data_IF_963685215173
#
_entry.id   IF_963685215173
#
_cell.length_a   1.000
_cell.length_b   1.000
_cell.length_c   1.000
_cell.angle_alpha   90.00
_cell.angle_beta   90.00
_cell.angle_gamma   90.00
#
_symmetry.space_group_name_H-M   'P 1'
#
loop_
_entity.id
_entity.type
_entity.pdbx_description
1 polymer ?
#
# COMPACT_ATOMS: atom_id res chain seq x y z
N UNK A 1 27.81 -28.81 -19.16
CA UNK A 1 28.09 -28.21 -20.40
C UNK A 1 29.38 -28.52 -20.56
N UNK A 2 29.69 -28.83 -22.13
CA UNK A 2 30.70 -28.86 -22.46
C UNK A 2 32.15 -27.53 -22.69
N UNK A 3 33.10 -27.61 -22.29
CA UNK A 3 34.55 -26.56 -21.79
C UNK A 3 34.39 -25.73 -23.42
N UNK A 4 34.06 -26.94 -24.51
CA UNK A 4 33.94 -26.45 -25.90
C UNK A 4 32.49 -25.49 -26.32
N UNK A 5 31.67 -25.65 -25.59
CA UNK A 5 30.20 -24.68 -25.55
C UNK A 5 30.05 -23.74 -25.13
N UNK A 6 30.79 -23.54 -23.92
CA UNK A 6 31.04 -22.66 -23.13
C UNK A 6 31.68 -21.47 -24.15
N UNK A 7 32.99 -21.74 -24.38
CA UNK A 7 33.32 -21.29 -25.09
C UNK A 7 33.38 -20.77 -26.27
N UNK A 8 32.83 -21.09 -26.64
CA UNK A 8 31.58 -20.46 -28.23
C UNK A 8 30.73 -19.43 -27.63
N UNK A 9 30.02 -20.01 -26.91
CA UNK A 9 29.09 -18.89 -26.25
C UNK A 9 29.83 -17.63 -25.46
N UNK A 10 30.94 -17.57 -25.06
CA UNK A 10 31.67 -16.71 -24.52
C UNK A 10 32.71 -15.67 -26.10
N UNK A 11 32.67 -16.29 -27.08
CA UNK A 11 33.18 -15.70 -28.23
C UNK A 11 32.06 -15.18 -28.98
N UNK A 12 30.79 -15.39 -29.10
CA UNK A 12 29.37 -15.23 -29.51
C UNK A 12 29.20 -13.70 -28.70
N UNK A 13 29.10 -13.82 -27.75
CA UNK A 13 28.53 -12.39 -26.94
C UNK A 13 29.72 -11.80 -26.98
N UNK A 14 31.13 -12.00 -27.17
CA UNK A 14 32.34 -10.63 -27.79
C UNK A 14 31.85 -10.17 -28.48
N UNK A 15 31.70 -11.15 -29.85
CA UNK A 15 31.57 -10.40 -30.92
C UNK A 15 30.42 -9.57 -31.40
N UNK A 16 29.19 -9.60 -30.59
CA UNK A 16 27.83 -8.87 -30.92
C UNK A 16 28.22 -7.85 -30.03
N UNK A 17 29.19 -7.68 -28.86
CA UNK A 17 29.36 -6.64 -28.35
C UNK A 17 30.53 -5.31 -28.75
N UNK A 18 31.52 -6.56 -29.77
CA UNK A 18 32.69 -5.53 -30.63
C UNK A 18 31.68 -4.71 -31.72
N UNK A 19 30.30 -5.55 -32.07
CA UNK A 19 29.84 -4.60 -33.41
C UNK A 19 28.93 -3.91 -33.15
N UNK A 20 28.22 -3.60 -31.53
CA UNK A 20 27.65 -2.69 -30.94
C UNK A 20 28.95 -0.83 -30.91
N UNK A 21 29.77 -1.83 -30.35
CA UNK A 21 30.23 -0.62 -29.69
C UNK A 21 31.45 -0.38 -31.39
N UNK A 22 31.46 -0.73 -32.41
CA UNK A 22 32.03 -0.89 -33.64
C UNK A 22 30.59 0.44 -34.44
N UNK A 23 29.41 0.28 -34.15
CA UNK A 23 28.12 0.84 -34.68
C UNK A 23 28.52 2.32 -33.81
N UNK A 24 27.94 2.14 -32.99
CA UNK A 24 28.47 3.36 -31.32
C UNK A 24 29.50 4.83 -32.13
N UNK A 25 30.67 3.92 -32.20
CA UNK A 25 32.24 4.89 -32.50
C UNK A 25 32.05 5.59 -34.06
N UNK A 26 31.02 4.73 -35.03
CA UNK A 26 30.72 4.85 -36.45
C UNK A 26 30.36 6.00 -36.54
N UNK A 27 28.91 5.89 -35.72
CA UNK A 27 28.09 7.13 -35.92
C UNK A 27 28.97 8.38 -35.02
N UNK A 28 29.34 8.52 -34.15
CA UNK A 28 30.15 9.69 -33.60
C UNK A 28 31.53 10.47 -34.19
N UNK A 29 31.73 9.46 -35.12
CA UNK A 29 33.69 9.66 -36.21
C UNK A 29 32.62 10.26 -37.59
N UNK A 30 31.43 10.31 -37.82
CA UNK A 30 30.82 11.05 -38.95
C UNK A 30 29.99 12.07 -38.61
N UNK A 31 29.80 13.09 -37.43
CA UNK A 31 29.60 14.08 -37.15
C UNK A 31 30.32 15.52 -37.12
N UNK A 32 31.72 14.93 -37.10
CA UNK A 32 32.25 16.15 -37.06
C UNK A 32 33.30 16.47 -37.78
N UNK A 33 33.12 16.38 -39.18
CA UNK A 33 33.74 17.07 -40.60
C UNK A 33 32.14 17.54 -41.26
N UNK A 34 31.82 19.10 -41.12
CA UNK A 34 31.68 20.09 -42.17
C UNK A 34 30.48 21.38 -41.63
N UNK A 35 31.56 22.26 -41.43
CA UNK A 35 31.58 23.89 -41.56
C UNK A 35 31.60 23.94 -43.17
N UNK A 36 30.43 24.24 -43.93
CA UNK A 36 30.36 25.71 -44.65
C UNK A 36 29.16 25.28 -45.38
N UNK A 37 28.39 26.36 -45.83
CA UNK A 37 27.66 27.46 -46.48
C UNK A 37 26.26 26.61 -47.35
N UNK A 38 25.50 27.25 -47.23
CA UNK A 38 24.40 28.03 -48.08
C UNK A 38 22.63 27.06 -47.77
N UNK A 39 22.03 27.48 -46.86
CA UNK A 39 20.65 27.76 -47.43
C UNK A 39 19.80 27.24 -48.24
N UNK A 40 18.61 26.32 -47.64
CA UNK A 40 17.39 26.48 -48.00
C UNK A 40 16.32 26.04 -46.77
N UNK A 41 15.19 26.43 -46.75
CA UNK A 41 14.46 25.53 -46.52
C UNK A 41 13.48 24.37 -46.59
N UNK A 42 13.77 23.53 -45.66
CA UNK A 42 12.86 21.89 -45.26
C UNK A 42 12.62 21.62 -44.23
N UNK A 43 11.24 22.05 -43.62
CA UNK A 43 10.64 21.87 -42.21
C UNK A 43 10.55 20.25 -41.86
N UNK A 44 11.81 20.08 -41.14
CA UNK A 44 11.37 18.40 -40.90
C UNK A 44 11.37 18.96 -39.55
N UNK A 45 10.09 18.92 -38.98
CA UNK A 45 9.48 18.57 -37.35
C UNK A 45 10.17 17.70 -36.88
N UNK A 46 11.28 17.94 -35.97
CA UNK A 46 11.74 16.90 -35.42
C UNK A 46 10.90 16.66 -33.88
N UNK A 47 10.29 15.59 -34.02
CA UNK A 47 9.40 15.01 -33.36
C UNK A 47 10.63 14.74 -32.28
N UNK A 48 11.16 15.24 -31.01
CA UNK A 48 11.14 15.00 -29.92
C UNK A 48 9.80 14.00 -29.44
N UNK A 49 10.44 12.65 -29.76
CA UNK A 49 9.73 11.53 -29.14
C UNK A 49 10.20 11.83 -27.50
N UNK A 50 9.51 12.82 -26.78
CA UNK A 50 9.11 12.73 -25.12
C UNK A 50 9.20 11.07 -24.50
N UNK A 51 9.54 10.05 -24.46
CA UNK A 51 9.71 9.02 -23.90
C UNK A 51 9.47 9.00 -22.46
N UNK A 52 8.29 9.83 -22.10
CA UNK A 52 7.93 9.46 -20.76
C UNK A 52 8.24 8.04 -20.26
N UNK A 53 9.08 8.17 -19.34
CA UNK A 53 9.47 7.08 -18.66
C UNK A 53 8.10 6.33 -17.72
N UNK A 54 7.52 5.61 -17.94
CA UNK A 54 6.57 4.56 -17.34
C UNK A 54 6.71 4.66 -15.70
N UNK A 55 6.35 5.51 -14.84
CA UNK A 55 6.06 5.68 -13.44
C UNK A 55 4.80 5.09 -12.85
N UNK A 56 5.21 4.51 -11.66
CA UNK A 56 4.08 4.14 -10.70
C UNK A 56 3.42 5.68 -9.95
N UNK A 57 2.20 5.59 -10.31
CA UNK A 57 1.33 6.77 -10.16
C UNK A 57 0.95 7.08 -8.07
N UNK A 58 0.58 5.70 -7.83
CA UNK A 58 -0.06 5.94 -6.39
C UNK A 58 1.12 6.79 -5.31
N UNK A 59 2.14 6.20 -5.49
CA UNK A 59 3.97 6.54 -4.68
C UNK A 59 4.88 6.92 -5.40
N UNK A 60 5.47 7.63 -5.47
CA UNK A 60 6.96 7.78 -6.00
C UNK A 60 7.97 6.71 -5.37
N UNK A 61 8.19 5.49 -5.98
CA UNK A 61 9.04 4.55 -5.12
C UNK A 61 10.49 4.92 -5.13
N UNK A 62 11.23 5.93 -5.44
CA UNK A 62 12.61 6.59 -5.45
C UNK A 62 12.55 7.59 -4.25
N UNK A 63 11.21 7.91 -3.74
CA UNK A 63 11.43 8.99 -2.51
C UNK A 63 11.81 8.34 -1.00
N UNK A 64 12.38 9.06 -0.30
CA UNK A 64 13.09 8.44 1.27
C UNK A 64 12.41 8.89 2.36
N UNK A 65 11.06 9.73 1.97
CA UNK A 65 10.07 9.96 2.67
C UNK A 65 9.60 9.14 3.80
N UNK A 66 9.48 9.25 5.32
CA UNK A 66 9.27 8.52 5.97
C UNK A 66 7.37 8.27 6.18
N UNK A 67 6.38 7.38 5.45
CA UNK A 67 4.87 7.64 5.73
C UNK A 67 4.63 7.99 7.15
N UNK A 68 3.91 8.66 7.50
CA UNK A 68 2.49 8.73 8.23
C UNK A 68 1.87 6.90 8.23
N UNK A 69 1.75 6.39 9.37
CA UNK A 69 0.59 5.40 9.51
C UNK A 69 -0.29 6.21 10.56
N UNK A 70 -1.33 6.50 10.32
CA UNK A 70 -2.42 7.14 10.93
C UNK A 70 -3.57 5.89 11.75
N UNK A 71 -3.71 5.93 12.70
CA UNK A 71 -4.63 5.37 13.19
C UNK A 71 -6.16 5.74 13.11
N UNK A 72 -7.01 5.55 12.38
CA UNK A 72 -8.23 5.76 12.01
C UNK A 72 -9.25 5.16 12.32
N UNK A 73 -10.34 5.67 13.03
CA UNK A 73 -11.76 5.23 13.65
C UNK A 73 -12.46 4.62 12.72
N UNK A 74 -12.78 3.70 12.73
CA UNK A 74 -13.64 2.69 11.72
C UNK A 74 -15.43 2.20 12.83
N UNK A 75 -15.43 3.22 13.60
CA UNK A 75 -16.87 2.71 14.28
C UNK A 75 -17.73 3.04 13.21
N UNK A 76 -19.05 2.29 13.64
CA UNK A 76 -20.28 2.75 12.70
C UNK A 76 -20.67 4.34 12.72
N UNK A 77 -20.52 5.10 13.78
CA UNK A 77 -20.57 6.55 14.20
C UNK A 77 -19.76 7.33 12.80
N UNK A 78 -18.44 6.90 13.35
CA UNK A 78 -17.16 7.67 13.15
C UNK A 78 -17.18 7.40 11.12
N UNK A 79 -17.32 5.93 11.12
CA UNK A 79 -17.24 6.12 9.35
C UNK A 79 -18.24 7.03 8.43
N UNK A 80 -19.17 7.92 9.04
CA UNK A 80 -19.37 9.23 8.57
C UNK A 80 -18.86 9.97 8.41
N UNK A 81 -17.76 10.39 9.30
CA UNK A 81 -16.82 11.80 9.46
C UNK A 81 -15.71 11.24 9.18
N UNK A 82 -15.59 10.59 8.33
CA UNK A 82 -13.80 10.12 8.04
C UNK A 82 -13.53 11.27 7.06
N UNK A 83 -12.51 11.22 7.09
CA UNK A 83 -11.60 12.59 5.72
C UNK A 83 -10.20 12.09 5.47
N UNK A 84 -9.83 11.93 4.29
CA UNK A 84 -8.59 11.90 3.78
C UNK A 84 -8.07 10.31 3.89
N UNK A 85 -8.73 9.59 3.37
CA UNK A 85 -8.47 7.95 3.53
C UNK A 85 -8.24 7.61 2.02
N UNK A 86 -8.72 8.71 1.25
CA UNK A 86 -8.51 8.63 -0.50
C UNK A 86 -6.97 9.23 -0.78
N UNK A 87 -6.79 9.65 -0.03
CA UNK A 87 -5.11 10.09 -0.17
C UNK A 87 -4.11 9.23 0.58
N UNK A 88 -4.59 7.90 1.14
CA UNK A 88 -3.66 7.10 1.30
C UNK A 88 -3.36 6.14 0.32
N UNK A 89 -2.09 5.67 0.35
CA UNK A 89 -1.22 5.00 -0.76
C UNK A 89 -1.35 3.31 -0.09
N UNK A 90 -1.65 3.13 0.87
CA UNK A 90 -2.10 1.30 1.75
C UNK A 90 -2.52 1.64 3.15
N UNK A 91 -3.77 1.05 2.94
CA UNK A 91 -4.28 1.35 4.17
C UNK A 91 -4.89 -0.19 4.76
N UNK A 92 -4.37 -0.63 5.72
CA UNK A 92 -4.77 -1.57 6.62
C UNK A 92 -6.44 -1.80 7.50
N UNK A 93 -7.29 -2.62 6.91
CA UNK A 93 -7.92 -2.76 8.08
C UNK A 93 -8.19 -3.74 9.09
N UNK A 94 -7.91 -3.67 10.63
CA UNK A 94 -7.08 -4.86 11.12
C UNK A 94 -8.57 -4.80 11.98
N UNK A 95 -8.37 -6.46 12.66
CA UNK A 95 -9.29 -6.34 13.94
C UNK A 95 -8.90 -5.67 15.06
N UNK A 96 -9.72 -5.57 16.23
CA UNK A 96 -9.48 -4.89 17.51
C UNK A 96 -10.50 -5.80 18.37
N UNK A 97 -10.70 -5.67 19.68
CA UNK A 97 -11.46 -6.15 20.52
C UNK A 97 -12.64 -5.74 20.32
N UNK A 98 -13.87 -6.35 21.12
CA UNK A 98 -15.27 -6.22 20.98
C UNK A 98 -16.07 -6.76 18.95
N UNK A 99 -15.07 -7.34 18.36
CA UNK A 99 -15.26 -7.73 17.09
C UNK A 99 -15.61 -6.62 16.04
N UNK A 100 -14.83 -5.78 16.65
CA UNK A 100 -14.71 -4.36 15.41
C UNK A 100 -13.55 -4.36 14.42
N UNK A 101 -13.39 -3.30 13.78
CA UNK A 101 -12.09 -2.94 13.29
C UNK A 101 -11.57 -1.43 13.33
N UNK A 102 -10.37 -1.17 13.16
CA UNK A 102 -9.78 0.17 13.14
C UNK A 102 -9.31 0.34 11.61
N UNK A 103 -9.15 1.20 11.22
CA UNK A 103 -8.15 1.42 9.82
C UNK A 103 -6.57 2.16 10.26
N UNK A 104 -5.74 1.36 9.79
CA UNK A 104 -4.31 1.98 9.71
C UNK A 104 -4.13 2.61 8.03
N UNK A 105 -4.49 4.33 7.97
CA UNK A 105 -3.53 4.79 7.01
C UNK A 105 -2.25 5.49 6.44
N UNK A 106 -1.71 5.01 5.65
CA UNK A 106 -0.44 5.69 5.56
C UNK A 106 -0.30 6.37 4.02
N UNK A 107 0.64 7.11 4.51
CA UNK A 107 0.40 8.83 3.99
C UNK A 107 1.85 9.03 3.48
N UNK A 108 2.10 9.41 2.16
CA UNK A 108 3.62 9.53 2.00
C UNK A 108 3.34 10.63 0.94
N UNK A 109 4.96 11.56 0.96
CA UNK A 109 4.65 12.56 -0.35
C UNK A 109 3.27 13.23 -0.31
N UNK A 110 2.27 13.60 0.48
CA UNK A 110 1.36 13.95 0.06
C UNK A 110 1.20 15.68 0.86
N UNK A 111 0.47 16.28 0.19
CA UNK A 111 -0.17 18.11 0.67
C UNK A 111 -0.18 18.44 1.92
N UNK A 112 0.36 19.58 2.80
CA UNK A 112 0.10 19.89 4.07
C UNK A 112 -1.03 20.18 4.57
N UNK A 113 -2.22 20.48 3.51
CA UNK A 113 -3.53 20.96 3.71
C UNK A 113 -4.53 19.56 3.87
N UNK A 114 -3.79 18.37 3.48
CA UNK A 114 -4.58 17.00 4.06
C UNK A 114 -5.05 16.94 4.79
N UNK A 115 -6.69 17.07 5.18
CA UNK A 115 -7.39 16.52 6.84
C UNK A 115 -7.49 15.19 6.41
N UNK A 116 -6.95 14.68 7.84
CA UNK A 116 -6.74 13.26 8.24
C UNK A 116 -7.81 12.92 9.68
N UNK A 117 -8.90 12.28 9.35
CA UNK A 117 -9.91 11.85 10.67
C UNK A 117 -11.05 11.12 10.32
N UNK A 118 -11.41 10.60 11.49
CA UNK A 118 -11.45 10.48 12.45
C UNK A 118 -10.06 10.00 13.10
N UNK A 119 -8.83 10.31 14.14
CA UNK A 119 -8.11 9.56 15.21
C UNK A 119 -8.59 9.03 15.44
N UNK A 120 -7.70 7.55 16.29
CA UNK A 120 -8.30 6.72 17.11
C UNK A 120 -6.99 6.14 17.98
N UNK A 121 -7.23 5.91 19.05
CA UNK A 121 -6.51 4.73 19.70
C UNK A 121 -5.23 3.53 18.57
N UNK A 122 -4.34 3.50 19.03
CA UNK A 122 -3.41 2.43 18.65
C UNK A 122 -3.47 1.18 19.06
N UNK A 123 -3.48 0.35 18.76
CA UNK A 123 -3.37 -1.32 19.09
C UNK A 123 -1.89 -1.60 19.55
N UNK A 124 -1.13 -2.84 19.70
CA UNK A 124 0.27 -2.92 19.79
C UNK A 124 -0.04 -3.83 18.26
N UNK A 125 -0.59 -4.85 17.74
CA UNK A 125 -0.83 -5.00 16.41
C UNK A 125 -0.29 -4.04 15.55
N UNK A 126 -0.69 -2.68 15.73
CA UNK A 126 -0.67 -0.90 14.87
C UNK A 126 1.12 -1.29 14.67
N UNK A 127 1.63 -1.42 15.61
CA UNK A 127 2.79 -1.06 16.03
C UNK A 127 3.84 -1.87 14.64
N UNK A 128 3.60 -3.00 14.40
CA UNK A 128 3.96 -4.09 13.74
C UNK A 128 3.94 -3.80 12.05
N UNK A 129 2.80 -3.53 12.05
CA UNK A 129 2.15 -2.68 10.36
C UNK A 129 2.80 -1.68 9.81
N UNK A 130 2.85 -0.60 11.24
CA UNK A 130 3.58 0.73 10.94
C UNK A 130 5.17 0.70 10.97
N UNK A 131 6.18 -0.47 11.72
CA UNK A 131 7.51 -0.82 11.07
C UNK A 131 7.26 -1.16 10.07
N UNK A 132 7.02 -2.15 9.43
CA UNK A 132 7.15 -2.88 8.12
C UNK A 132 7.50 -1.86 6.33
N UNK A 133 7.00 -0.14 6.90
CA UNK A 133 6.88 0.57 6.11
C UNK A 133 7.92 1.85 6.78
N UNK A 134 8.91 1.64 7.79
CA UNK A 134 9.47 2.33 8.60
C UNK A 134 8.62 3.47 8.90
N UNK A 135 7.12 3.12 9.16
CA UNK A 135 6.40 5.08 9.35
C UNK A 135 6.79 5.43 10.41
N UNK A 136 6.43 6.93 10.61
CA UNK A 136 6.23 7.29 12.09
C UNK A 136 4.32 6.85 12.26
N UNK A 137 4.38 6.17 13.46
CA UNK A 137 2.80 6.32 13.99
C UNK A 137 1.90 6.91 14.53
N UNK A 138 1.08 7.54 14.26
CA UNK A 138 0.13 8.61 14.49
C UNK A 138 -1.12 8.15 15.18
N UNK A 139 -1.32 8.66 16.59
CA UNK A 139 -3.17 8.02 16.94
C UNK A 139 -3.30 8.82 18.21
N UNK A 140 -4.53 8.54 18.48
CA UNK A 140 -5.13 9.93 19.81
C UNK A 140 -5.36 8.75 20.67
N UNK A 141 -4.51 8.16 21.59
CA UNK A 141 -4.49 7.19 22.62
C UNK A 141 -4.20 6.09 22.18
N UNK A 142 -3.94 4.99 23.09
CA UNK A 142 -3.32 3.68 22.49
C UNK A 142 -4.26 2.78 23.73
N UNK A 143 -3.44 1.55 23.47
CA UNK A 143 -3.89 0.26 24.52
C UNK A 143 -2.58 0.02 25.13
N UNK A 144 -2.92 -0.26 26.57
CA UNK A 144 -1.63 -0.32 27.58
C UNK A 144 -0.34 -1.44 26.81
N UNK A 145 -0.72 -2.22 25.95
CA UNK A 145 0.29 -2.79 25.60
C UNK A 145 0.86 -2.15 24.44
N UNK A 146 0.01 -1.63 23.32
CA UNK A 146 0.62 -0.77 22.39
C UNK A 146 1.85 0.40 22.58
N UNK A 147 1.21 1.32 24.52
CA UNK A 147 2.10 2.39 24.77
C UNK A 147 3.21 1.49 25.44
N UNK A 148 3.22 0.44 25.97
CA UNK A 148 4.22 -0.70 26.47
C UNK A 148 5.68 -0.18 24.69
N UNK A 149 4.98 -0.95 23.96
CA UNK A 149 5.77 -1.12 22.85
C UNK A 149 6.28 -0.02 22.43
N UNK A 150 5.50 1.09 22.27
CA UNK A 150 5.72 2.76 21.83
C UNK A 150 7.23 3.44 22.87
N UNK A 151 6.89 3.11 24.04
CA UNK A 151 8.05 3.48 25.20
C UNK A 151 8.94 2.83 25.51
N UNK A 152 9.04 1.01 24.88
CA UNK A 152 10.62 0.84 24.52
C UNK A 152 11.13 1.19 23.47
N UNK A 153 11.13 2.23 22.36
CA UNK A 153 11.40 2.78 21.35
C UNK A 153 11.88 2.03 20.05
N UNK A 154 10.39 1.02 20.28
CA UNK A 154 10.45 0.15 18.90
C UNK A 154 10.22 0.69 17.63
N UNK A 155 9.43 2.25 17.68
CA UNK A 155 8.92 2.88 16.98
C UNK A 155 8.73 4.46 17.18
N UNK A 156 8.91 5.44 16.64
CA UNK A 156 8.73 6.64 16.45
C UNK A 156 7.13 7.12 16.09
N UNK A 157 6.37 7.81 17.20
CA UNK A 157 4.95 7.99 17.08
C UNK A 157 4.56 9.70 17.59
N UNK A 158 3.20 10.12 17.16
CA UNK A 158 3.33 11.12 17.29
C UNK A 158 1.70 10.42 18.12
N UNK A 159 1.41 11.37 19.30
CA UNK A 159 0.03 11.04 19.84
C UNK A 159 -0.31 11.72 20.41
N UNK A 160 -1.44 12.04 21.04
CA UNK A 160 -3.02 13.29 20.88
C UNK A 160 -3.22 13.33 22.34
N UNK A 161 -3.20 12.29 23.64
CA UNK A 161 -3.74 12.36 24.71
C UNK A 161 -3.21 13.95 26.11
N UNK A 162 -1.79 13.99 25.05
CA UNK A 162 -0.79 15.03 25.77
C UNK A 162 -0.61 16.56 25.40
N UNK A 163 -1.69 16.51 24.33
CA UNK A 163 -1.38 17.75 23.26
C UNK A 163 -0.74 17.37 22.15
N UNK A 164 -0.36 17.93 21.19
CA UNK A 164 -0.09 17.81 19.62
C UNK A 164 -0.41 18.23 18.72
N UNK A 165 -0.04 17.74 17.34
CA UNK A 165 -0.92 18.05 16.28
C UNK A 165 -2.47 18.09 15.97
N UNK A 166 -3.03 17.62 17.00
CA UNK A 166 -4.64 17.58 17.07
C UNK A 166 -5.66 18.36 16.83
N UNK A 167 -6.37 18.65 16.64
CA UNK A 167 -7.80 19.45 16.79
C UNK A 167 -9.01 18.49 16.81
N UNK A 168 -10.29 19.49 17.73
CA UNK A 168 -11.68 18.70 17.28
C UNK A 168 -12.13 19.29 16.59
N UNK A 169 -12.93 18.67 15.83
CA UNK A 169 -13.73 19.22 14.85
C UNK A 169 -15.14 18.34 14.52
N UNK A 170 -16.28 18.36 15.01
CA UNK A 170 -17.68 17.98 15.53
C UNK A 170 -18.93 17.73 14.43
N UNK A 171 -18.81 17.79 13.48
CA UNK A 171 -19.97 18.01 11.92
C UNK A 171 -21.23 17.78 12.41
N UNK A 172 -21.23 16.44 13.43
CA UNK A 172 -22.25 15.29 13.42
C UNK A 172 -22.35 15.25 15.10
N UNK A 173 -22.29 16.28 15.62
CA UNK A 173 -22.23 15.91 17.21
C UNK A 173 -22.43 15.19 17.70
N UNK A 174 -21.21 13.89 17.61
CA UNK A 174 -20.60 13.10 18.06
C UNK A 174 -19.73 12.71 19.72
N UNK A 175 -19.99 11.97 20.02
CA UNK A 175 -19.18 11.79 21.17
C UNK A 175 -17.41 11.71 21.37
N UNK A 176 -16.78 12.97 22.04
CA UNK A 176 -15.68 13.25 21.72
C UNK A 176 -14.56 12.38 21.24
N UNK A 177 -14.82 11.40 21.57
CA UNK A 177 -13.95 10.35 21.18
C UNK A 177 -14.10 10.11 18.98
N UNK A 178 -14.98 10.71 18.83
CA UNK A 178 -15.32 10.39 17.35
C UNK A 178 -14.69 11.71 16.63
N UNK A 179 -13.93 12.91 17.18
CA UNK A 179 -13.63 14.41 16.86
C UNK A 179 -12.63 14.51 16.66
N UNK A 180 -11.53 13.57 16.99
CA UNK A 180 -9.88 13.42 16.87
C UNK A 180 -9.81 13.79 15.25
N UNK A 181 -8.83 15.07 14.59
CA UNK A 181 -8.46 15.16 13.13
C UNK A 181 -6.96 16.09 13.49
N UNK A 182 -6.45 15.78 12.49
CA UNK A 182 -5.22 16.17 12.24
C UNK A 182 -4.70 16.74 10.52
N UNK A 183 -3.60 17.51 10.32
CA UNK A 183 -3.53 17.16 8.92
C UNK A 183 -1.92 17.34 8.07
N UNK A 184 -1.60 16.65 7.34
CA UNK A 184 -0.27 16.55 6.93
C UNK A 184 1.28 17.76 7.39
N UNK A 185 0.44 19.09 7.16
CA UNK A 185 1.16 20.03 7.38
C UNK A 185 1.54 19.87 9.44
N UNK A 186 0.36 19.54 9.94
CA UNK A 186 0.76 19.90 11.70
C UNK A 186 1.78 18.31 11.75
N UNK A 187 1.29 17.41 10.98
CA UNK A 187 2.26 16.26 11.76
C UNK A 187 3.94 16.47 11.23
N UNK A 188 4.15 17.53 10.12
CA UNK A 188 5.54 17.51 9.67
C UNK A 188 6.06 18.85 10.84
N UNK A 189 5.06 19.95 11.18
CA UNK A 189 5.52 20.97 12.39
C UNK A 189 5.94 19.62 13.53
N UNK A 190 4.99 18.72 13.93
CA UNK A 190 5.36 18.05 14.94
C UNK A 190 6.79 17.16 15.01
N UNK A 191 6.92 16.48 13.37
CA UNK A 191 8.00 16.08 13.51
C UNK A 191 9.34 16.81 13.58
N UNK A 192 9.01 18.09 12.93
CA UNK A 192 10.33 18.62 13.05
C UNK A 192 10.26 19.25 14.33
N UNK A 193 9.50 20.02 15.17
CA UNK A 193 9.74 20.11 16.59
C UNK A 193 10.24 19.07 17.68
N UNK A 194 10.23 17.69 17.06
CA UNK A 194 10.59 16.44 17.97
C UNK A 194 12.02 16.29 17.43
N UNK A 195 12.50 16.49 16.09
CA UNK A 195 13.93 16.48 15.76
C UNK A 195 13.55 14.80 15.64
N UNK A 196 12.59 14.26 14.69
CA UNK A 196 12.25 12.83 14.43
C UNK A 196 13.38 12.69 13.15
N UNK A 197 13.67 11.81 12.85
CA UNK A 197 13.97 11.62 11.44
C UNK A 197 12.76 11.14 10.42
N UNK A 198 12.86 11.63 9.30
CA UNK A 198 12.16 12.06 8.38
C UNK A 198 12.42 11.34 7.00
N UNK A 199 13.23 10.31 6.65
CA UNK A 199 13.67 9.79 5.82
C UNK A 199 14.07 8.42 6.12
N UNK A 200 13.80 7.30 5.16
CA UNK A 200 14.03 6.01 5.03
C UNK A 200 14.57 5.33 3.92
N UNK A 201 14.99 4.34 3.66
CA UNK A 201 15.24 3.41 2.20
C UNK A 201 14.45 2.60 2.29
N UNK A 202 13.51 2.46 3.29
CA UNK A 202 12.57 0.95 3.97
C UNK A 202 11.03 1.32 3.29
N UNK A 203 10.66 2.23 2.84
CA UNK A 203 9.04 3.06 2.68
C UNK A 203 8.11 2.00 2.16
N UNK A 204 8.76 1.29 1.11
CA UNK A 204 7.79 0.74 0.41
C UNK A 204 7.65 -1.02 0.78
N UNK A 205 6.78 -1.22 0.80
CA UNK A 205 6.10 -2.91 1.05
C UNK A 205 6.17 -3.51 -0.01
N UNK A 206 5.32 -2.92 -1.19
CA UNK A 206 4.28 -3.47 -2.17
C UNK A 206 5.03 -3.55 -3.60
N UNK A 207 5.66 -4.78 -4.20
CA UNK A 207 6.19 -4.87 -5.80
C UNK A 207 4.75 -4.23 -7.08
N UNK A 208 4.70 -2.16 -6.70
CA UNK A 208 3.99 -2.27 -7.65
C UNK A 208 4.36 -1.99 -9.18
N UNK A 209 3.45 -2.41 -10.34
CA UNK A 209 3.33 -2.26 -11.29
C UNK A 209 2.96 -1.19 -12.49
N UNK A 210 3.33 -0.86 -13.15
CA UNK A 210 2.84 0.41 -13.84
C UNK A 210 1.51 0.19 -14.27
N UNK A 211 1.52 -0.67 -15.37
CA UNK A 211 0.47 -1.60 -15.64
C UNK A 211 -0.88 -2.13 -14.57
N UNK A 212 -1.90 -2.20 -14.92
CA UNK A 212 -2.69 -3.16 -14.41
C UNK A 212 -2.24 -4.36 -14.44
N UNK A 213 -2.26 -5.68 -13.54
CA UNK A 213 -2.29 -6.73 -13.59
C UNK A 213 -3.13 -7.28 -13.55
N UNK A 214 -3.56 -8.17 -14.96
CA UNK A 214 -4.65 -9.03 -15.65
C UNK A 214 -4.10 -10.04 -14.62
N UNK A 215 -5.47 -10.87 -13.56
CA UNK A 215 -5.43 -12.12 -13.02
C UNK A 215 -6.78 -13.29 -13.85
N UNK A 216 -7.24 -12.15 -15.16
CA UNK A 216 -8.41 -13.84 -15.60
C UNK A 216 -8.10 -14.74 -16.29
N UNK A 217 -6.72 -14.95 -16.78
CA UNK A 217 -6.23 -16.17 -17.00
C UNK A 217 -5.54 -16.82 -15.82
N UNK A 218 -5.28 -16.28 -14.99
CA UNK A 218 -5.24 -17.21 -13.82
C UNK A 218 -5.48 -18.75 -13.60
N UNK A 219 -4.82 -19.78 -13.64
CA UNK A 219 -5.12 -21.32 -12.62
C UNK A 219 -5.80 -20.33 -11.01
N UNK A 220 -6.98 -21.13 -10.78
CA UNK A 220 -7.42 -20.76 -9.27
C UNK A 220 -8.45 -19.85 -9.27
N UNK A 221 -8.36 -18.92 -10.55
CA UNK A 221 -9.11 -17.57 -10.12
C UNK A 221 -10.45 -17.52 -9.67
N UNK A 222 -11.00 -16.80 -8.67
CA UNK A 222 -12.17 -16.39 -8.45
C UNK A 222 -12.79 -14.90 -9.21
N UNK A 223 -14.23 -14.80 -10.23
CA UNK A 223 -14.42 -13.41 -10.05
C UNK A 223 -14.77 -12.95 -8.82
N UNK A 224 -14.33 -11.80 -8.92
CA UNK A 224 -14.38 -10.87 -7.62
C UNK A 224 -15.33 -9.63 -7.82
N UNK A 225 -16.42 -9.05 -8.17
CA UNK A 225 -17.39 -8.57 -8.61
C UNK A 225 -17.83 -8.08 -6.93
N UNK A 226 -17.80 -8.95 -6.16
CA UNK A 226 -17.96 -8.30 -4.30
C UNK A 226 -17.26 -9.34 -3.91
N UNK A 227 -16.34 -8.09 -3.00
CA UNK A 227 -15.72 -8.95 -1.55
C UNK A 227 -16.02 -8.75 -0.31
N UNK A 228 -16.67 -9.52 0.02
CA UNK A 228 -16.87 -9.04 2.19
C UNK A 228 -16.33 -9.62 2.64
N UNK A 229 -15.72 -8.49 3.88
CA UNK A 229 -14.88 -9.10 4.54
C UNK A 229 -15.71 -9.16 6.18
N UNK A 230 -16.08 -10.03 6.75
CA UNK A 230 -16.45 -9.92 8.12
C UNK A 230 -16.03 -9.92 9.28
N UNK A 231 -15.77 -9.01 10.38
CA UNK A 231 -14.90 -8.62 11.19
C UNK A 231 -15.56 -9.07 12.44
N UNK A 232 -17.04 -8.95 12.67
CA UNK A 232 -18.01 -9.33 13.80
C UNK A 232 -19.26 -9.30 13.60
N UNK A 233 -19.92 -8.17 14.43
CA UNK A 233 -21.25 -7.99 13.86
C UNK A 233 -21.67 -7.43 12.60
N UNK A 234 -22.32 -7.48 12.35
CA UNK A 234 -23.18 -6.52 10.76
C UNK A 234 -22.82 -5.06 10.66
N UNK A 235 -22.28 -4.38 11.51
CA UNK A 235 -21.90 -3.19 11.98
C UNK A 235 -20.22 -3.22 11.12
N UNK A 236 -19.56 -3.84 11.65
CA UNK A 236 -17.95 -4.33 11.04
C UNK A 236 -17.80 -5.55 10.20
N UNK A 237 -18.84 -5.55 8.96
CA UNK A 237 -18.39 -5.80 7.78
C UNK A 237 -18.36 -4.77 7.11
N UNK A 238 -16.60 -4.95 6.27
CA UNK A 238 -16.37 -4.31 5.03
C UNK A 238 -16.60 -4.82 4.00
N UNK A 239 -17.20 -4.31 2.73
CA UNK A 239 -17.38 -5.00 1.25
C UNK A 239 -16.99 -3.62 0.37
N UNK A 240 -16.60 -4.48 -0.74
CA UNK A 240 -15.91 -3.84 -2.06
C UNK A 240 -16.90 -4.46 -3.41
N UNK A 241 -17.38 -3.68 -4.00
CA UNK A 241 -17.63 -3.52 -5.38
C UNK A 241 -17.04 -3.28 -6.16
N UNK A 242 -16.57 -3.68 -7.03
CA UNK A 242 -15.84 -3.65 -8.22
C UNK A 242 -17.08 -2.77 -8.90
N UNK A 243 -16.25 -1.79 -10.27
CA UNK A 243 -16.74 -0.96 -11.08
C UNK A 243 -16.04 -1.33 -12.54
N UNK A 244 -16.30 -2.09 -13.32
CA UNK A 244 -15.40 -2.46 -14.53
C UNK A 244 -15.01 -1.32 -15.63
N UNK A 245 -15.95 -0.01 -15.52
CA UNK A 245 -15.64 1.08 -16.39
C UNK A 245 -14.46 1.75 -15.89
N UNK A 246 -14.53 2.05 -14.64
CA UNK A 246 -13.50 2.74 -13.62
C UNK A 246 -12.13 1.56 -13.32
N UNK A 247 -12.26 0.43 -13.31
CA UNK A 247 -11.47 -0.83 -12.59
C UNK A 247 -11.32 -0.03 -11.13
N UNK A 248 -11.88 -0.11 -10.76
CA UNK A 248 -11.48 0.40 -9.10
C UNK A 248 -12.85 -0.62 -8.35
N UNK A 249 -12.51 -0.57 -7.05
CA UNK A 249 -13.32 -1.41 -5.63
C UNK A 249 -13.80 -0.02 -5.28
N UNK A 250 -15.45 -0.04 -5.13
CA UNK A 250 -15.96 1.24 -4.07
C UNK A 250 -16.52 0.92 -2.88
N UNK A 251 -15.77 1.12 -1.72
CA UNK A 251 -15.76 0.60 -0.35
C UNK A 251 -17.24 0.94 0.22
N UNK A 252 -17.74 -0.24 0.95
CA UNK A 252 -19.34 -0.13 1.33
C UNK A 252 -18.88 -0.25 2.98
N UNK A 253 -19.17 0.28 3.99
CA UNK A 253 -19.13 -0.36 5.61
C UNK A 253 -20.46 -0.55 5.68
N UNK A 254 -20.91 -1.80 6.59
CA UNK A 254 -22.16 -2.18 7.12
C UNK A 254 -23.05 -2.18 5.95
N UNK A 255 -22.91 -2.31 4.96
CA UNK A 255 -23.91 -1.98 3.87
C UNK A 255 -24.30 -0.28 2.99
N UNK A 256 -24.00 -0.07 3.98
CA UNK A 256 -23.71 1.96 3.09
C UNK A 256 -22.32 2.01 2.84
N UNK A 257 -22.52 2.86 1.38
CA UNK A 257 -21.18 3.33 1.04
C UNK A 257 -20.67 4.16 1.43
N UNK A 258 -19.45 3.78 1.66
CA UNK A 258 -18.12 4.53 2.44
C UNK A 258 -17.63 6.26 1.57
N UNK A 259 -17.80 7.53 2.10
CA UNK A 259 -17.56 8.28 1.21
C UNK A 259 -16.97 9.46 2.34
N UNK A 260 -15.83 10.03 1.51
CA UNK A 260 -15.08 10.93 2.55
C UNK A 260 -16.01 11.84 2.98
N UNK A 261 -15.92 12.59 4.11
CA UNK A 261 -17.31 13.41 4.25
C UNK A 261 -16.37 15.12 4.23
N UNK A 262 -15.31 15.18 3.72
CA UNK A 262 -14.86 16.90 3.47
C UNK A 262 -15.27 16.56 1.73
N UNK A 263 -14.83 15.72 0.84
CA UNK A 263 -15.04 15.75 -0.65
C UNK A 263 -15.99 15.24 -1.19
N UNK A 264 -16.83 14.46 -0.05
CA UNK A 264 -18.11 13.61 -0.69
C UNK A 264 -17.85 12.42 -2.08
N UNK A 265 -16.32 12.56 -2.17
CA UNK A 265 -16.06 11.45 -3.37
C UNK A 265 -16.35 9.95 -2.21
N UNK A 266 -16.62 9.11 -3.08
CA UNK A 266 -16.86 7.37 -3.03
C UNK A 266 -15.06 7.00 -2.42
N UNK A 267 -14.70 5.96 -1.42
CA UNK A 267 -13.67 5.51 -0.74
C UNK A 267 -13.61 4.48 -1.53
N UNK A 268 -12.58 4.63 -2.41
CA UNK A 268 -12.42 3.68 -3.63
C UNK A 268 -10.42 2.86 -3.14
N UNK A 269 -10.47 1.63 -3.83
CA UNK A 269 -9.76 0.98 -3.73
C UNK A 269 -8.69 0.23 -5.48
N UNK A 270 -7.72 0.36 -5.48
CA UNK A 270 -7.71 -0.63 -7.15
C UNK A 270 -7.63 -2.00 -6.37
N UNK A 271 -6.85 -2.28 -5.74
CA UNK A 271 -6.25 -3.54 -5.01
C UNK A 271 -6.84 -3.55 -3.78
N UNK A 272 -6.84 -5.12 -3.76
CA UNK A 272 -7.60 -5.34 -2.13
C UNK A 272 -6.34 -6.82 -1.84
N UNK A 273 -5.41 -6.88 -0.85
CA UNK A 273 -5.51 -7.86 -0.41
C UNK A 273 -5.59 -8.45 1.13
N UNK A 274 -6.38 -9.90 1.02
CA UNK A 274 -6.73 -10.39 2.28
C UNK A 274 -5.65 -11.28 2.99
N UNK A 275 -5.24 -10.81 4.25
CA UNK A 275 -4.48 -11.60 4.90
C UNK A 275 -4.94 -11.90 6.03
N UNK A 276 -4.78 -13.26 6.58
CA UNK A 276 -5.12 -14.17 7.50
C UNK A 276 -3.86 -14.47 8.36
N UNK A 277 -4.33 -14.11 9.72
CA UNK A 277 -3.48 -14.62 10.81
C UNK A 277 -4.42 -15.24 11.78
N UNK A 278 -3.81 -15.64 12.40
CA UNK A 278 -4.07 -16.59 13.78
C UNK A 278 -3.77 -15.31 14.51
N UNK A 279 -4.29 -15.47 15.91
CA UNK A 279 -4.11 -14.87 17.19
C UNK A 279 -4.79 -15.99 18.35
N UNK A 280 -4.55 -15.07 19.62
CA UNK A 280 -4.44 -15.21 20.97
C UNK A 280 -5.23 -13.95 21.28
N UNK A 281 -5.87 -14.16 22.55
CA UNK A 281 -6.30 -13.46 23.56
C UNK A 281 -5.06 -12.25 24.43
N UNK A 282 -4.80 -11.15 24.69
CA UNK A 282 -3.77 -11.54 25.68
C UNK A 282 -4.21 -11.42 26.76
N UNK A 283 -3.27 -11.35 27.97
CA UNK A 283 -3.71 -11.99 29.38
C UNK A 283 -4.85 -11.04 30.45
N UNK A 284 -5.09 -9.72 29.78
CA UNK A 284 -6.48 -9.26 29.95
C UNK A 284 -7.92 -9.72 29.83
N UNK A 285 -7.67 -11.07 28.63
CA UNK A 285 -8.97 -11.25 27.77
C UNK A 285 -9.59 -10.72 27.37
N UNK A 286 -9.23 -9.39 26.77
CA UNK A 286 -9.92 -8.39 26.23
C UNK A 286 -9.55 -7.53 24.97
N UNK A 287 -7.50 -7.69 24.86
CA UNK A 287 -7.30 -7.51 23.44
C UNK A 287 -6.85 -8.48 22.57
N UNK A 288 -6.65 -8.22 21.30
CA UNK A 288 -6.28 -9.45 20.26
C UNK A 288 -4.59 -9.13 20.30
N UNK A 289 -3.86 -10.38 20.62
CA UNK A 289 -2.76 -10.64 19.98
C UNK A 289 -2.25 -11.37 18.60
N UNK A 290 -2.78 -10.66 17.57
CA UNK A 290 -2.51 -11.63 15.78
C UNK A 290 -0.63 -11.73 15.90
N UNK A 291 -0.65 -12.87 15.76
CA UNK A 291 0.77 -13.48 14.91
C UNK A 291 0.91 -12.63 13.85
N UNK A 292 1.28 -11.62 13.84
CA UNK A 292 1.84 -10.84 12.65
C UNK A 292 3.13 -11.19 12.10
N UNK A 293 3.93 -12.16 12.62
CA UNK A 293 5.28 -12.98 12.36
C UNK A 293 4.97 -14.21 12.13
N UNK A 294 5.39 -14.62 10.92
CA UNK A 294 5.34 -16.31 10.31
C UNK A 294 4.99 -16.24 8.85
N UNK A 295 3.84 -17.04 9.10
CA UNK A 295 3.25 -17.33 7.69
C UNK A 295 1.55 -17.48 7.32
N UNK A 296 1.00 -17.21 6.28
CA UNK A 296 -0.56 -17.62 6.31
C UNK A 296 -0.77 -17.88 4.53
N UNK A 297 -2.09 -17.77 4.74
CA UNK A 297 -2.82 -17.54 3.57
C UNK A 297 -3.36 -16.11 3.51
N UNK A 298 -4.07 -16.17 1.82
CA UNK A 298 -4.71 -14.72 1.81
C UNK A 298 -5.18 -14.84 0.14
N UNK A 299 -5.79 -14.17 -0.01
CA UNK A 299 -6.45 -13.05 -1.58
C UNK A 299 -5.39 -12.24 -1.92
N UNK A 300 -5.29 -12.26 -3.48
CA UNK A 300 -4.54 -11.11 -4.24
C UNK A 300 -6.08 -10.67 -4.94
N UNK A 301 -6.60 -9.13 -5.21
CA UNK A 301 -7.86 -9.05 -5.72
C UNK A 301 -7.64 -8.05 -6.34
N UNK A 302 -7.88 -7.75 -7.37
CA UNK A 302 -7.64 -6.87 -8.68
C UNK A 302 -7.92 -6.93 -9.59
N UNK A 303 -8.77 -5.59 -10.56
CA UNK A 303 -9.49 -5.83 -11.93
C UNK A 303 -10.72 -6.62 -11.90
N UNK A 304 -11.45 -7.06 -11.17
CA UNK A 304 -12.68 -7.71 -10.93
C UNK A 304 -12.16 -9.38 -10.86
N UNK A 305 -11.05 -10.26 -10.40
CA UNK A 305 -10.61 -11.38 -10.06
C UNK A 305 -9.74 -11.50 -8.52
N UNK A 306 -10.25 -12.28 -8.58
CA UNK A 306 -8.85 -13.05 -7.19
C UNK A 306 -8.17 -14.16 -7.23
N UNK A 307 -7.28 -13.95 -6.86
CA UNK A 307 -6.12 -15.54 -6.59
C UNK A 307 -5.59 -15.84 -5.34
N UNK A 308 -5.61 -16.92 -4.47
CA UNK A 308 -5.13 -17.15 -3.59
C UNK A 308 -3.86 -16.90 -3.43
N UNK A 309 -3.29 -16.37 -2.04
CA UNK A 309 -1.29 -16.04 -2.24
C UNK A 309 -1.01 -16.80 -0.67
N UNK A 310 -0.23 -16.43 -0.25
CA UNK A 310 0.65 -16.49 1.01
C UNK A 310 1.50 -15.69 1.28
N UNK A 311 1.47 -15.45 2.22
CA UNK A 311 2.09 -14.29 3.10
C UNK A 311 3.21 -14.74 3.55
N UNK A 312 4.00 -14.09 4.08
CA UNK A 312 5.47 -14.14 5.03
C UNK A 312 6.54 -13.31 5.91
N UNK A 313 6.33 -13.21 7.10
CA UNK A 313 6.84 -11.66 7.48
C UNK A 313 7.75 -12.52 8.80
N UNK A 314 9.46 -12.19 8.61
CA UNK A 314 10.12 -12.73 9.65
C UNK A 314 10.52 -12.17 10.63
N UNK A 315 9.77 -10.79 11.37
CA UNK A 315 10.07 -10.18 12.41
C UNK A 315 9.21 -9.27 12.01
N UNK A 316 9.24 -8.49 13.60
CA UNK A 316 7.89 -7.36 13.81
C UNK A 316 8.17 -6.29 12.70
N UNK A 317 9.57 -5.98 12.65
CA UNK A 317 9.83 -4.65 11.46
C UNK A 317 10.23 -5.05 9.66
N UNK A 318 10.26 -6.37 10.13
CA UNK A 318 10.48 -7.32 8.32
C UNK A 318 9.05 -7.16 7.46
N UNK A 319 9.39 -6.51 5.86
CA UNK A 319 8.10 -5.93 5.29
C UNK A 319 7.16 -7.76 5.38
N UNK A 320 6.50 -7.43 5.16
CA UNK A 320 5.39 -8.88 4.84
C UNK A 320 5.80 -8.84 3.45
N UNK A 321 5.68 -10.04 2.93
CA UNK A 321 6.06 -10.76 1.66
C UNK A 321 4.85 -11.32 1.48
N UNK A 322 4.23 -10.66 -0.11
CA UNK A 322 3.08 -11.59 -0.47
C UNK A 322 3.24 -12.64 -1.88
N UNK A 323 3.21 -13.42 -1.63
CA UNK A 323 3.45 -14.58 -2.81
C UNK A 323 2.75 -15.05 -3.42
N UNK A 324 2.13 -15.63 -4.71
CA UNK A 324 1.20 -16.29 -5.18
C UNK A 324 1.41 -18.11 -5.02
N UNK A 325 0.24 -18.30 -4.51
CA UNK A 325 0.07 -19.76 -4.04
C UNK A 325 0.44 -20.64 -4.85
N UNK A 326 1.08 -21.97 -4.43
CA UNK A 326 2.00 -22.88 -5.20
C UNK A 326 0.78 -23.46 -6.20
N UNK A 327 1.55 -23.34 -7.95
CA UNK A 327 0.59 -24.09 -8.59
C UNK A 327 0.12 -22.99 -9.50
N UNK A 328 -0.24 -21.21 -8.91
CA UNK A 328 -0.59 -20.68 -10.34
C UNK A 328 0.02 -20.14 -10.92
N UNK A 329 -0.91 -20.12 -12.11
CA UNK A 329 -0.56 -20.25 -13.52
C UNK A 329 -0.76 -18.77 -13.78
N UNK A 330 -0.45 -18.11 -14.62
CA UNK A 330 -0.89 -16.68 -15.05
C UNK A 330 -0.16 -16.93 -16.64
N UNK A 331 -0.92 -16.37 -18.06
CA UNK A 331 -0.63 -16.27 -19.25
C UNK A 331 0.05 -17.55 -19.74
N UNK A 332 -0.15 -19.03 -19.20
CA UNK A 332 0.96 -20.11 -19.01
C UNK A 332 1.86 -20.09 -18.72
N UNK A 333 2.38 -19.25 -18.20
CA UNK A 333 3.73 -19.33 -17.12
C UNK A 333 3.25 -19.30 -15.37
N UNK A 334 4.27 -20.55 -14.85
CA UNK A 334 4.38 -20.79 -13.70
C UNK A 334 4.76 -19.49 -12.49
N UNK A 335 3.74 -19.21 -12.00
CA UNK A 335 4.19 -18.03 -11.19
C UNK A 335 3.94 -18.25 -9.19
N UNK A 336 3.62 -19.54 -8.94
CA UNK A 336 3.98 -20.17 -7.27
C UNK A 336 4.79 -19.45 -7.22
N UNK A 337 4.13 -19.13 -5.96
CA UNK A 337 5.68 -18.61 -4.69
C UNK A 337 6.43 -17.55 -5.67
N UNK A 338 6.28 -16.57 -6.24
CA UNK A 338 6.40 -15.61 -7.20
C UNK A 338 6.04 -14.41 -6.16
N UNK A 339 6.96 -13.81 -5.64
CA UNK A 339 5.74 -12.35 -5.23
C UNK A 339 5.28 -11.52 -6.07
N UNK A 340 4.19 -11.76 -5.53
CA UNK A 340 2.96 -10.65 -6.39
C UNK A 340 3.56 -9.02 -6.63
N UNK A 341 2.66 -9.10 -7.97
CA UNK A 341 3.11 -7.65 -8.38
C UNK A 341 1.27 -7.24 -8.39
N UNK A 342 1.69 -5.20 -7.48
CA UNK A 342 0.20 -4.87 -7.58
C UNK A 342 0.13 -4.01 -8.48
N UNK A 343 -1.22 -3.77 -8.88
CA UNK A 343 -1.75 -2.87 -9.90
C UNK A 343 -0.99 -1.69 -9.42
N UNK A 344 -0.71 -0.84 -10.31
CA UNK A 344 -0.51 0.88 -9.88
C UNK A 344 -1.84 1.70 -9.13
N UNK A 345 -2.24 2.24 -8.07
CA UNK A 345 -3.08 2.17 -7.28
C UNK A 345 -3.59 1.94 -5.75
N UNK A 346 -4.18 2.31 -4.87
CA UNK A 346 -4.39 2.12 -3.76
C UNK A 346 -4.65 0.87 -3.28
N UNK A 347 -3.91 0.18 -2.51
CA UNK A 347 -3.87 -1.04 -1.65
C UNK A 347 -5.25 -0.72 -0.45
N UNK A 348 -5.63 -1.49 -0.29
CA UNK A 348 -6.55 -1.95 1.04
C UNK A 348 -6.04 -3.43 1.29
N UNK A 349 -5.24 -3.42 2.60
CA UNK A 349 -5.01 -4.79 3.15
C UNK A 349 -6.06 -5.06 4.14
N UNK A 350 -6.68 -6.36 4.02
CA UNK A 350 -7.72 -7.27 4.75
C UNK A 350 -7.28 -7.42 5.87
N UNK A 351 -6.89 -7.38 7.00
CA UNK A 351 -6.12 -8.02 8.14
C UNK A 351 -7.45 -8.94 8.52
N UNK A 352 -7.64 -10.51 8.38
CA UNK A 352 -8.46 -11.41 8.74
C UNK A 352 -8.02 -11.97 9.82
N UNK A 353 -8.89 -12.59 11.20
CA UNK A 353 -8.39 -14.06 11.37
C UNK A 353 -8.88 -15.31 10.99
N UNK A 354 -7.97 -16.21 11.18
CA UNK A 354 -8.12 -17.50 10.47
C UNK A 354 -9.50 -18.09 10.68
N UNK A 355 -10.26 -17.52 11.56
CA UNK A 355 -12.02 -18.10 12.00
C UNK A 355 -12.48 -17.20 10.83
N UNK A 356 -12.67 -15.96 10.49
CA UNK A 356 -13.31 -15.37 9.66
C UNK A 356 -13.08 -15.47 8.01
N UNK A 357 -13.88 -15.82 7.70
CA UNK A 357 -14.66 -16.22 6.26
C UNK A 357 -14.59 -14.98 5.32
N UNK A 358 -13.80 -14.96 4.51
CA UNK A 358 -13.83 -13.85 3.60
C UNK A 358 -14.96 -14.50 2.27
N UNK A 359 -15.59 -13.60 2.16
CA UNK A 359 -16.63 -13.85 0.61
C UNK A 359 -16.65 -13.08 -0.17
N UNK A 360 -15.95 -13.80 -1.60
CA UNK A 360 -15.84 -13.50 -2.96
C UNK A 360 -16.82 -13.95 -4.16
N UNK A 361 -17.59 -13.06 -4.52
CA UNK A 361 -18.72 -13.14 -5.56
C UNK A 361 -18.18 -12.66 -6.48
#
# INVERSE_FOLDING_TARGET
MNKKKLIIIIVSVILVLATVIGIIVFTTSNNNNNENELSKENGQDNIEVNLEEEKVDIIDINSKTRPYAVAVNNTAVAVKVQEGLNKAYLIYEIPTEGNTSRVLALYKDIEENLTIGTIRSARHNFVDFALESDAILVCFGWSHYAEDDMKKGSIEYIQGLHGGPFYRKNPENLASEHTAYTSIGKLDDAVKSKKMDTTSNDTILLNYNVSDVDLSSATNVEKANTVTIPYGSSYYKSSFKYDAEAKMYTRYQAGKKSVDYKTKEDITTKNIIVQKLSYKMCDDNYYWDLHTIGSGEGYYITNGYAVPIKWSKSSRSAKTKYTYAKGTVIDGQDVGGKEISVSDGRTWIEVQTTKQKTIIE
#
